data_IF_443263435455
#
_entry.id   IF_443263435455
#
_cell.length_a   1.000
_cell.length_b   1.000
_cell.length_c   1.000
_cell.angle_alpha   90.00
_cell.angle_beta   90.00
_cell.angle_gamma   90.00
#
_symmetry.space_group_name_H-M   'P 1'
#
loop_
_entity.id
_entity.type
_entity.pdbx_description
1 polymer ?
#
# COMPACT_ATOMS: atom_id res chain seq x y z
N UNK A 1 2.03 -9.64 19.59
CA UNK A 1 0.80 -9.34 20.17
C UNK A 1 -0.38 -10.12 19.67
N UNK A 2 -1.21 -11.18 19.60
CA UNK A 2 -1.89 -11.76 19.06
C UNK A 2 -2.93 -11.04 18.23
N UNK A 3 -3.69 -11.19 16.98
CA UNK A 3 -4.75 -10.58 16.00
C UNK A 3 -6.01 -11.48 17.21
N UNK A 4 -6.91 -10.94 16.95
CA UNK A 4 -8.58 -10.99 17.56
C UNK A 4 -8.78 -12.37 16.60
N UNK A 5 -9.80 -13.11 17.12
CA UNK A 5 -10.76 -14.08 16.14
C UNK A 5 -11.40 -13.83 15.45
N UNK A 6 -12.35 -13.60 14.11
CA UNK A 6 -13.31 -13.43 13.18
C UNK A 6 -13.82 -15.04 13.82
N UNK A 7 -15.27 -14.46 13.79
CA UNK A 7 -15.96 -15.75 13.56
C UNK A 7 -16.32 -16.33 12.66
N UNK A 8 -16.44 -17.85 12.83
CA UNK A 8 -16.50 -18.96 11.70
C UNK A 8 -17.75 -18.65 10.77
N UNK A 9 -18.41 -18.92 9.96
CA UNK A 9 -19.09 -18.87 9.07
C UNK A 9 -19.48 -20.25 8.49
N UNK A 10 -19.50 -21.27 9.72
CA UNK A 10 -20.14 -22.77 9.13
C UNK A 10 -21.41 -23.42 9.94
N UNK A 11 -22.52 -22.94 9.45
CA UNK A 11 -23.31 -23.70 10.17
C UNK A 11 -24.82 -23.36 8.64
N UNK A 12 -25.23 -24.23 8.98
CA UNK A 12 -26.45 -24.94 7.76
C UNK A 12 -27.01 -24.37 6.27
N UNK A 13 -25.75 -24.91 5.63
CA UNK A 13 -26.33 -25.20 4.21
C UNK A 13 -27.34 -26.19 4.08
N UNK A 14 -28.83 -26.49 4.59
CA UNK A 14 -29.53 -27.28 4.30
C UNK A 14 -30.44 -27.48 2.73
N UNK A 15 -29.92 -27.73 1.88
CA UNK A 15 -30.97 -28.02 0.83
C UNK A 15 -31.51 -29.65 0.83
N UNK A 16 -32.37 -30.20 0.77
CA UNK A 16 -32.84 -31.45 1.15
C UNK A 16 -33.29 -31.69 -0.77
N UNK A 17 -32.55 -32.69 -1.45
CA UNK A 17 -32.83 -33.09 -2.57
C UNK A 17 -34.30 -33.83 -2.62
N UNK A 18 -35.24 -33.84 -3.49
CA UNK A 18 -35.84 -34.18 -4.09
C UNK A 18 -35.23 -35.50 -4.25
N UNK A 19 -35.97 -36.89 -4.20
CA UNK A 19 -37.46 -37.48 -5.07
C UNK A 19 -38.08 -38.34 -3.84
N UNK A 20 -39.00 -38.69 -4.17
CA UNK A 20 -39.79 -39.38 -3.51
C UNK A 20 -41.11 -38.94 -4.02
N UNK A 21 -41.69 -39.41 -5.20
CA UNK A 21 -43.36 -39.63 -5.44
C UNK A 21 -43.99 -40.53 -4.77
N UNK A 22 -44.69 -40.26 -4.11
CA UNK A 22 -46.06 -41.28 -4.16
C UNK A 22 -47.33 -40.08 -3.08
N UNK A 23 -48.30 -40.03 -3.59
CA UNK A 23 -48.89 -39.02 -2.40
C UNK A 23 -49.88 -37.86 -3.00
N UNK A 24 -51.01 -38.21 -3.42
CA UNK A 24 -52.06 -38.37 -4.15
C UNK A 24 -53.00 -36.73 -3.56
N UNK A 25 -52.26 -35.66 -3.74
CA UNK A 25 -52.34 -34.21 -3.55
C UNK A 25 -53.29 -33.89 -4.44
N UNK A 26 -54.87 -33.96 -4.27
CA UNK A 26 -55.84 -33.08 -5.43
C UNK A 26 -55.85 -32.04 -5.39
N UNK A 27 -54.56 -31.75 -6.45
CA UNK A 27 -54.70 -30.04 -6.60
C UNK A 27 -56.23 -29.51 -6.98
N UNK A 28 -56.57 -28.70 -6.14
CA UNK A 28 -58.11 -27.94 -6.33
C UNK A 28 -57.51 -27.05 -7.14
N UNK A 29 -57.85 -26.56 -8.26
CA UNK A 29 -58.00 -25.76 -8.77
C UNK A 29 -58.10 -24.67 -8.66
N UNK A 30 -57.55 -23.90 -7.99
CA UNK A 30 -57.37 -22.31 -7.77
C UNK A 30 -56.87 -22.18 -9.05
N UNK A 31 -57.60 -21.75 -10.09
CA UNK A 31 -57.38 -21.56 -11.57
C UNK A 31 -56.94 -19.67 -11.19
N UNK A 32 -55.81 -19.53 -11.06
CA UNK A 32 -54.65 -17.89 -11.07
C UNK A 32 -55.89 -17.09 -11.52
N UNK A 33 -57.21 -16.52 -10.72
CA UNK A 33 -57.84 -15.36 -11.13
C UNK A 33 -57.43 -14.70 -11.79
N UNK A 34 -57.45 -14.69 -13.25
CA UNK A 34 -56.86 -13.99 -14.14
C UNK A 34 -57.71 -12.58 -13.71
N UNK A 35 -57.20 -11.39 -13.49
CA UNK A 35 -57.82 -10.22 -12.95
C UNK A 35 -59.18 -9.83 -13.88
N UNK A 36 -59.92 -10.58 -14.69
CA UNK A 36 -60.88 -10.66 -15.41
C UNK A 36 -62.09 -9.65 -14.51
N UNK A 37 -62.25 -8.17 -15.20
CA UNK A 37 -62.88 -7.23 -14.28
C UNK A 37 -64.20 -8.25 -13.54
N UNK A 38 -64.52 -8.39 -12.57
CA UNK A 38 -65.82 -9.02 -11.85
C UNK A 38 -66.81 -7.94 -11.63
N UNK A 39 -67.76 -7.78 -13.13
CA UNK A 39 -68.92 -7.42 -13.27
C UNK A 39 -70.01 -8.27 -12.50
N UNK A 40 -71.22 -7.44 -11.74
CA UNK A 40 -72.43 -7.39 -11.38
C UNK A 40 -73.32 -8.75 -12.05
N UNK A 41 -73.18 -8.97 -13.01
CA UNK A 41 -73.69 -10.18 -13.86
C UNK A 41 -72.93 -11.50 -13.74
N UNK A 42 -71.75 -11.12 -13.48
CA UNK A 42 -70.75 -12.59 -13.13
C UNK A 42 -70.65 -13.17 -11.80
N UNK A 43 -70.90 -12.03 -10.86
CA UNK A 43 -71.52 -13.07 -9.29
C UNK A 43 -72.60 -12.98 -9.42
N UNK A 44 -74.06 -12.73 -9.91
CA UNK A 44 -75.02 -13.55 -10.12
C UNK A 44 -74.62 -14.86 -10.89
N UNK A 45 -74.19 -14.82 -11.25
CA UNK A 45 -74.28 -16.35 -12.60
C UNK A 45 -73.07 -17.25 -11.79
N UNK A 46 -72.29 -16.59 -10.77
CA UNK A 46 -71.86 -17.58 -9.86
C UNK A 46 -72.02 -19.19 -9.63
N UNK A 47 -72.03 -20.07 -9.90
CA UNK A 47 -72.11 -21.35 -9.42
C UNK A 47 -70.74 -21.80 -8.81
N UNK A 48 -71.24 -22.09 -7.16
CA UNK A 48 -70.75 -23.15 -6.17
C UNK A 48 -71.13 -24.45 -5.94
N UNK A 49 -69.44 -25.40 -5.63
CA UNK A 49 -69.74 -26.86 -5.70
C UNK A 49 -70.23 -26.91 -3.99
N UNK A 50 -71.13 -27.98 -4.36
CA UNK A 50 -72.13 -28.12 -2.96
C UNK A 50 -71.40 -29.58 -2.57
N UNK A 51 -70.94 -29.08 -1.01
CA UNK A 51 -70.01 -30.22 -0.77
C UNK A 51 -71.02 -31.00 0.57
N UNK A 52 -71.05 -32.02 0.66
CA UNK A 52 -72.32 -33.03 1.22
C UNK A 52 -71.42 -34.31 2.67
N UNK A 53 -70.25 -33.60 2.52
CA UNK A 53 -69.69 -34.56 3.86
C UNK A 53 -68.37 -34.31 4.51
N UNK A 54 -68.94 -32.25 4.35
CA UNK A 54 -67.34 -31.30 5.39
C UNK A 54 -68.84 -30.04 5.29
N UNK A 55 -68.41 -29.77 6.98
CA UNK A 55 -69.08 -28.57 7.12
C UNK A 55 -68.86 -27.43 6.24
N UNK A 56 -70.44 -27.25 5.55
CA UNK A 56 -70.10 -25.94 4.28
C UNK A 56 -70.99 -24.96 4.80
N UNK A 57 -70.26 -24.06 4.08
CA UNK A 57 -71.49 -22.40 3.99
C UNK A 57 -72.81 -22.86 3.95
N UNK A 58 -73.54 -22.01 4.92
CA UNK A 58 -75.32 -22.24 4.52
C UNK A 58 -75.19 -21.63 3.21
N UNK A 59 -76.29 -22.04 2.43
CA UNK A 59 -76.41 -21.35 1.26
C UNK A 59 -77.35 -20.42 1.26
N UNK A 60 -78.29 -20.36 1.84
CA UNK A 60 -79.21 -18.76 2.13
C UNK A 60 -78.25 -17.63 2.46
N UNK A 61 -77.37 -17.81 3.29
CA UNK A 61 -76.69 -16.80 4.09
C UNK A 61 -75.02 -16.12 2.59
N UNK A 62 -74.99 -17.53 1.87
CA UNK A 62 -74.32 -16.99 0.75
C UNK A 62 -74.93 -16.59 0.04
N UNK A 63 -75.82 -16.95 -0.49
CA UNK A 63 -76.95 -15.91 -1.50
C UNK A 63 -77.41 -14.78 -0.93
N UNK A 64 -77.45 -14.34 0.23
CA UNK A 64 -77.90 -13.15 0.74
C UNK A 64 -76.31 -12.12 0.29
N UNK A 65 -75.65 -13.06 0.99
CA UNK A 65 -74.15 -12.34 0.48
C UNK A 65 -73.79 -11.83 -0.83
N UNK A 66 -74.14 -12.57 -2.12
CA UNK A 66 -73.85 -12.30 -3.16
C UNK A 66 -74.43 -11.26 -3.79
N UNK A 67 -76.07 -11.34 -3.23
CA UNK A 67 -76.90 -10.23 -3.52
C UNK A 67 -76.16 -8.74 -3.18
N UNK A 68 -75.97 -8.94 -1.60
CA UNK A 68 -75.28 -7.49 -1.06
C UNK A 68 -73.78 -7.44 -2.38
N UNK A 69 -73.15 -8.02 -2.49
CA UNK A 69 -71.94 -7.94 -3.47
C UNK A 69 -72.35 -6.82 -4.91
N UNK A 70 -73.24 -7.88 -5.59
CA UNK A 70 -73.79 -7.82 -6.64
C UNK A 70 -74.14 -6.41 -6.81
N UNK A 71 -74.99 -6.01 -5.50
CA UNK A 71 -75.91 -4.06 -5.38
C UNK A 71 -74.06 -3.29 -5.31
N UNK A 72 -73.32 -3.77 -4.54
CA UNK A 72 -72.16 -3.08 -4.28
C UNK A 72 -71.32 -2.65 -5.45
N UNK A 73 -71.68 -4.04 -5.85
CA UNK A 73 -70.59 -3.75 -6.99
C UNK A 73 -70.88 -3.31 -8.21
N UNK A 74 -72.18 -3.18 -8.25
CA UNK A 74 -73.03 -2.66 -9.76
C UNK A 74 -72.88 -0.56 -9.20
N UNK A 75 -72.87 -0.36 -7.67
CA UNK A 75 -72.76 0.93 -7.61
C UNK A 75 -71.37 1.70 -7.71
N UNK A 76 -70.51 0.74 -7.26
CA UNK A 76 -69.41 1.12 -7.18
C UNK A 76 -68.40 1.30 -8.46
N UNK A 77 -69.04 0.43 -9.57
CA UNK A 77 -68.67 0.50 -10.93
C UNK A 77 -69.06 1.91 -11.76
N UNK A 78 -70.86 1.97 -11.54
CA UNK A 78 -71.06 3.55 -11.75
C UNK A 78 -70.25 4.14 -11.08
N UNK A 79 -70.44 4.69 -9.86
CA UNK A 79 -69.54 5.74 -9.74
C UNK A 79 -68.38 6.39 -9.72
N UNK A 80 -67.38 4.71 -10.43
CA UNK A 80 -66.28 5.07 -10.79
C UNK A 80 -66.56 5.59 -12.33
N UNK A 81 -67.30 5.08 -12.63
CA UNK A 81 -67.90 5.80 -14.35
C UNK A 81 -68.32 6.83 -14.32
N UNK A 82 -68.91 7.36 -13.58
CA UNK A 82 -69.01 8.74 -13.19
C UNK A 82 -67.73 9.48 -12.81
N UNK A 83 -66.95 9.39 -12.07
CA UNK A 83 -65.68 9.70 -11.74
C UNK A 83 -64.93 10.06 -12.81
N UNK A 84 -64.59 8.50 -13.85
CA UNK A 84 -64.13 8.73 -14.94
C UNK A 84 -64.49 9.86 -16.21
N UNK A 85 -66.24 9.90 -15.94
CA UNK A 85 -66.40 10.51 -17.13
C UNK A 85 -66.98 12.45 -16.71
N UNK A 86 -66.34 12.39 -15.39
CA UNK A 86 -65.84 13.74 -14.91
C UNK A 86 -65.26 14.94 -15.57
N UNK A 87 -64.94 15.30 -17.07
CA UNK A 87 -63.91 15.60 -17.58
C UNK A 87 -63.52 16.94 -16.84
N UNK A 88 -62.44 16.88 -16.85
CA UNK A 88 -61.54 17.51 -15.84
C UNK A 88 -60.68 17.21 -14.64
N UNK A 89 -61.41 16.14 -13.96
CA UNK A 89 -60.55 15.49 -12.92
C UNK A 89 -59.18 14.49 -13.22
N UNK A 90 -59.57 13.75 -14.46
CA UNK A 90 -58.36 12.70 -15.06
C UNK A 90 -57.51 13.71 -15.44
N UNK A 91 -57.70 14.85 -16.43
CA UNK A 91 -57.19 15.94 -17.17
C UNK A 91 -56.07 17.05 -16.13
N UNK A 92 -56.68 16.93 -14.80
CA UNK A 92 -55.87 17.54 -13.66
C UNK A 92 -54.88 16.32 -13.04
N UNK A 93 -56.12 15.21 -12.42
CA UNK A 93 -55.02 14.11 -11.87
C UNK A 93 -53.42 14.30 -12.76
N UNK A 94 -53.73 13.97 -14.10
CA UNK A 94 -52.76 13.50 -15.27
C UNK A 94 -51.50 14.95 -15.32
N UNK A 95 -52.05 16.26 -15.43
CA UNK A 95 -51.23 17.28 -16.03
C UNK A 95 -50.27 17.35 -14.21
N UNK A 96 -51.44 17.17 -12.73
CA UNK A 96 -50.35 17.11 -11.42
C UNK A 96 -49.45 15.86 -11.44
N UNK A 97 -49.92 14.79 -11.72
CA UNK A 97 -48.49 13.42 -12.35
C UNK A 97 -47.93 13.96 -13.27
N UNK A 98 -47.98 14.87 -14.09
CA UNK A 98 -46.46 14.92 -15.12
C UNK A 98 -46.14 16.50 -14.53
N UNK A 99 -46.40 17.29 -13.59
CA UNK A 99 -45.56 17.94 -12.90
C UNK A 99 -44.66 17.88 -11.93
N UNK A 100 -45.21 16.66 -11.13
CA UNK A 100 -44.56 15.63 -10.31
C UNK A 100 -43.16 14.86 -10.94
N UNK A 101 -43.26 14.87 -11.92
CA UNK A 101 -42.67 13.59 -12.51
C UNK A 101 -41.59 14.92 -13.45
N UNK A 102 -41.24 16.02 -13.56
CA UNK A 102 -41.05 17.24 -13.94
C UNK A 102 -40.11 17.48 -12.75
N UNK A 103 -40.64 17.99 -12.03
CA UNK A 103 -40.11 18.44 -10.64
C UNK A 103 -39.33 17.40 -9.91
N UNK A 104 -39.22 15.99 -10.29
CA UNK A 104 -38.46 14.91 -9.72
C UNK A 104 -37.34 14.98 -10.88
N UNK A 105 -37.30 14.84 -12.06
CA UNK A 105 -36.39 15.39 -13.09
C UNK A 105 -35.56 15.93 -13.16
N UNK A 106 -36.14 17.75 -12.55
CA UNK A 106 -35.60 18.88 -12.84
C UNK A 106 -34.60 18.19 -11.25
N UNK A 107 -35.16 17.38 -9.80
CA UNK A 107 -34.25 17.77 -9.21
C UNK A 107 -33.03 16.71 -9.30
N UNK A 108 -33.49 15.75 -9.91
CA UNK A 108 -32.23 14.65 -10.33
C UNK A 108 -31.21 15.29 -10.87
N UNK A 109 -31.78 15.73 -12.23
CA UNK A 109 -30.97 16.42 -12.67
C UNK A 109 -29.74 17.69 -12.10
N UNK A 110 -30.31 18.64 -10.90
CA UNK A 110 -29.42 19.19 -10.05
C UNK A 110 -28.75 18.44 -9.14
N UNK A 111 -28.91 17.12 -8.55
CA UNK A 111 -28.35 16.12 -8.14
C UNK A 111 -27.15 15.73 -8.64
N UNK A 112 -27.35 15.30 -9.72
CA UNK A 112 -25.87 14.89 -10.40
C UNK A 112 -25.20 15.84 -11.35
N UNK A 113 -25.65 17.12 -11.68
CA UNK A 113 -24.98 17.78 -11.41
C UNK A 113 -24.46 18.39 -10.56
N UNK A 114 -23.91 18.87 -9.10
CA UNK A 114 -23.90 18.73 -8.30
C UNK A 114 -22.74 17.63 -7.73
N UNK A 115 -23.50 16.35 -7.95
CA UNK A 115 -22.01 15.31 -7.84
C UNK A 115 -20.96 15.29 -8.19
N UNK A 116 -21.71 15.62 -9.99
CA UNK A 116 -20.39 15.84 -10.98
C UNK A 116 -19.43 16.84 -10.80
N UNK A 117 -20.00 17.88 -10.30
CA UNK A 117 -19.21 19.26 -9.78
C UNK A 117 -18.52 18.68 -8.56
N UNK A 118 -18.98 18.08 -7.96
CA UNK A 118 -18.04 17.61 -6.53
C UNK A 118 -17.03 16.68 -6.96
N UNK A 119 -17.09 15.21 -7.53
CA UNK A 119 -16.21 14.50 -7.82
C UNK A 119 -15.33 14.82 -8.68
N UNK A 120 -15.46 15.62 -10.03
CA UNK A 120 -14.57 16.72 -10.73
C UNK A 120 -13.55 17.75 -9.48
N UNK A 121 -13.90 18.03 -8.83
CA UNK A 121 -13.48 19.10 -7.29
C UNK A 121 -12.35 18.12 -6.09
N UNK A 122 -13.02 16.89 -6.04
CA UNK A 122 -12.03 16.13 -5.37
C UNK A 122 -11.12 15.21 -6.48
N UNK A 123 -11.59 15.11 -7.69
CA UNK A 123 -10.38 14.42 -8.72
C UNK A 123 -9.13 15.71 -8.98
N UNK A 124 -9.88 17.25 -9.20
CA UNK A 124 -8.38 17.89 -9.08
C UNK A 124 -7.72 18.39 -7.83
N UNK A 125 -8.28 18.27 -6.91
CA UNK A 125 -7.50 18.39 -5.51
C UNK A 125 -6.73 17.06 -5.06
N UNK A 126 -7.08 15.93 -5.36
CA UNK A 126 -6.17 14.72 -5.61
C UNK A 126 -5.25 15.09 -6.56
N UNK A 127 -5.37 15.02 -7.87
CA UNK A 127 -4.13 15.23 -8.74
C UNK A 127 -3.20 16.49 -8.32
N UNK A 128 -3.37 17.65 -7.55
CA UNK A 128 -2.38 18.51 -7.40
C UNK A 128 -2.08 17.95 -5.87
N UNK A 129 -2.71 17.60 -5.04
CA UNK A 129 -2.17 16.98 -4.09
C UNK A 129 -1.06 15.59 -4.45
N UNK A 130 -1.32 15.02 -5.63
CA UNK A 130 -0.06 13.93 -5.93
C UNK A 130 0.60 14.57 -6.40
N UNK A 131 0.37 15.44 -7.25
CA UNK A 131 1.84 16.28 -8.29
C UNK A 131 2.40 16.82 -7.25
N UNK A 132 1.82 17.65 -6.20
CA UNK A 132 2.97 18.39 -4.86
C UNK A 132 3.51 17.37 -4.26
N UNK A 133 3.34 16.22 -3.93
CA UNK A 133 3.70 14.95 -3.35
C UNK A 133 5.38 14.47 -4.25
N UNK A 134 4.52 14.23 -5.61
CA UNK A 134 5.87 14.32 -6.40
C UNK A 134 6.81 15.09 -6.25
N UNK A 135 6.59 16.35 -6.72
CA UNK A 135 7.53 17.54 -6.70
C UNK A 135 8.34 17.67 -5.22
N UNK A 136 8.14 16.97 -4.27
CA UNK A 136 8.20 17.13 -2.82
C UNK A 136 9.24 16.20 -2.76
N UNK A 137 8.98 14.65 -3.58
CA UNK A 137 10.10 13.54 -3.02
C UNK A 137 10.98 13.56 -4.11
N UNK A 138 10.77 14.41 -5.39
CA UNK A 138 11.99 14.76 -6.37
C UNK A 138 12.83 15.73 -5.76
N UNK A 139 12.79 16.26 -5.27
CA UNK A 139 13.16 17.88 -4.01
C UNK A 139 14.34 16.83 -3.30
N UNK A 140 13.37 15.94 -2.77
CA UNK A 140 14.13 15.52 -1.45
C UNK A 140 15.40 14.62 -2.18
N UNK A 141 14.81 14.01 -3.16
CA UNK A 141 16.24 13.15 -3.39
C UNK A 141 17.53 13.35 -3.92
N UNK A 142 17.12 14.83 -5.23
CA UNK A 142 17.87 15.87 -5.55
C UNK A 142 19.17 15.96 -4.19
N UNK A 143 18.46 16.77 -3.27
CA UNK A 143 18.53 17.37 -1.75
C UNK A 143 19.63 15.61 -1.17
N UNK A 144 19.45 15.02 -1.37
CA UNK A 144 19.94 13.29 -0.29
C UNK A 144 21.31 13.67 -1.28
N UNK A 145 20.82 13.58 -3.05
CA UNK A 145 22.26 13.19 -3.94
C UNK A 145 22.84 14.24 -3.15
N UNK A 146 22.81 15.40 -3.32
CA UNK A 146 24.01 16.21 -3.24
C UNK A 146 24.58 16.33 -1.75
N UNK A 147 23.81 15.89 -0.82
CA UNK A 147 24.12 15.61 0.39
C UNK A 147 25.23 14.08 0.42
N UNK A 148 25.16 13.16 -0.41
CA UNK A 148 25.88 12.07 -0.56
C UNK A 148 27.05 12.37 -1.54
N UNK A 149 26.80 13.30 -2.55
CA UNK A 149 27.84 13.72 -3.63
C UNK A 149 29.24 15.20 -2.87
N UNK A 150 28.31 15.68 -1.80
CA UNK A 150 29.38 16.55 -0.80
C UNK A 150 30.07 15.22 0.46
N UNK A 151 29.46 14.13 0.83
CA UNK A 151 30.06 12.91 1.80
C UNK A 151 31.13 12.57 0.87
N UNK A 152 30.65 12.33 -0.40
CA UNK A 152 31.66 11.59 -1.01
C UNK A 152 33.25 12.15 -1.47
N UNK A 153 32.67 13.73 -1.79
CA UNK A 153 34.02 14.56 -2.03
C UNK A 153 34.56 14.49 -0.82
N UNK A 154 34.04 14.86 0.36
CA UNK A 154 34.97 15.08 1.69
C UNK A 154 36.04 13.38 2.11
N UNK A 155 35.22 12.16 1.98
CA UNK A 155 35.97 11.45 1.79
C UNK A 155 36.90 10.93 0.95
N UNK A 156 36.55 11.51 -0.09
CA UNK A 156 37.75 11.47 -1.26
C UNK A 156 39.50 11.85 -0.82
N UNK A 157 38.85 13.39 -0.13
CA UNK A 157 39.62 14.67 0.39
C UNK A 157 40.73 13.74 1.33
N UNK A 158 39.88 13.10 2.09
CA UNK A 158 40.35 12.54 3.53
C UNK A 158 41.22 11.37 2.90
N UNK A 159 41.03 10.48 2.15
CA UNK A 159 41.92 9.38 1.91
C UNK A 159 42.99 9.67 0.97
N UNK A 160 42.86 11.48 0.35
CA UNK A 160 43.91 11.59 -0.62
C UNK A 160 44.89 12.45 0.69
N UNK A 161 44.53 12.73 1.92
CA UNK A 161 45.23 13.23 2.96
C UNK A 161 46.14 11.95 3.89
N UNK A 162 45.08 11.07 3.90
CA UNK A 162 45.73 9.68 4.57
C UNK A 162 47.08 9.51 3.77
N UNK A 163 46.51 8.96 2.32
CA UNK A 163 47.76 8.74 1.82
C UNK A 163 49.11 9.76 1.27
N UNK A 164 48.82 10.72 1.23
CA UNK A 164 49.78 11.58 1.60
C UNK A 164 50.74 11.67 2.97
N UNK A 165 49.91 11.90 3.70
CA UNK A 165 50.55 11.78 5.10
C UNK A 165 51.62 10.10 5.73
N UNK A 166 50.84 8.84 4.91
CA UNK A 166 51.74 8.42 5.21
C UNK A 166 52.33 7.93 3.96
N UNK A 167 53.00 8.69 2.75
CA UNK A 167 53.74 8.40 1.90
C UNK A 167 54.96 9.62 2.40
N UNK A 168 54.46 10.98 2.92
CA UNK A 168 55.47 11.62 3.87
C UNK A 168 56.46 10.97 5.12
N UNK A 169 55.45 10.35 5.57
CA UNK A 169 55.64 9.52 6.54
C UNK A 169 57.09 8.16 5.95
N UNK A 170 56.70 7.22 5.29
CA UNK A 170 57.45 6.23 3.93
C UNK A 170 58.58 6.94 4.14
N UNK A 171 59.08 8.49 3.22
CA UNK A 171 59.75 9.64 2.93
C UNK A 171 60.85 9.65 3.68
N UNK A 172 59.92 10.49 5.24
CA UNK A 172 61.08 10.34 6.59
C UNK A 172 61.45 9.32 7.04
N UNK A 173 61.05 8.02 6.99
CA UNK A 173 61.73 7.27 7.85
C UNK A 173 62.88 6.62 6.74
N UNK A 174 62.62 6.77 4.98
CA UNK A 174 63.45 6.38 4.43
C UNK A 174 65.18 7.63 4.09
N UNK A 175 64.67 8.95 4.41
CA UNK A 175 65.53 9.64 4.79
C UNK A 175 66.21 9.90 5.68
N UNK A 176 65.49 9.23 6.95
CA UNK A 176 65.95 9.00 8.02
C UNK A 176 67.49 8.32 8.50
N UNK A 177 66.81 6.43 7.79
CA UNK A 177 67.40 5.37 7.44
C UNK A 177 69.36 5.65 6.73
N UNK A 178 68.42 6.79 5.65
CA UNK A 178 69.81 6.94 4.54
C UNK A 178 70.96 7.45 5.46
N UNK A 179 70.32 8.90 5.97
CA UNK A 179 71.28 9.65 6.84
C UNK A 179 71.99 8.90 7.83
N UNK A 180 71.20 7.55 9.02
CA UNK A 180 72.15 6.89 9.67
C UNK A 180 72.96 5.77 9.18
N UNK A 181 72.63 5.60 7.92
CA UNK A 181 73.55 4.56 7.21
C UNK A 181 74.95 5.48 6.73
N UNK A 182 74.26 6.55 6.00
CA UNK A 182 75.87 7.75 5.89
C UNK A 182 76.49 8.19 6.80
N UNK A 183 76.04 8.00 8.13
CA UNK A 183 76.96 8.44 9.64
C UNK A 183 77.70 7.05 10.27
N UNK A 184 77.08 6.46 9.81
CA UNK A 184 77.81 4.83 10.25
C UNK A 184 79.21 5.09 9.02
N UNK A 185 79.01 5.05 7.88
CA UNK A 185 79.82 5.14 6.83
C UNK A 185 80.99 6.12 7.08
N UNK A 186 80.58 7.49 7.45
CA UNK A 186 81.40 8.47 8.01
C UNK A 186 82.30 8.26 9.41
N UNK A 187 81.68 7.80 10.13
CA UNK A 187 82.67 7.17 11.37
C UNK A 187 83.08 6.11 11.08
N UNK A 188 83.30 5.12 10.40
CA UNK A 188 83.76 4.00 9.95
C UNK A 188 85.04 4.95 9.02
N UNK A 189 85.09 5.21 8.29
CA UNK A 189 86.34 6.34 7.59
C UNK A 189 86.78 7.15 8.54
N UNK A 190 86.34 7.88 9.49
CA UNK A 190 87.76 8.43 10.29
C UNK A 190 87.85 7.19 11.43
N UNK A 191 87.22 6.47 11.54
CA UNK A 191 88.13 5.33 12.45
C UNK A 191 89.45 5.00 11.45
N UNK A 192 89.07 4.60 10.31
CA UNK A 192 90.15 4.07 9.51
C UNK A 192 91.53 4.65 9.90
N UNK A 193 90.98 6.30 9.16
CA UNK A 193 91.89 7.17 9.23
C UNK A 193 92.77 7.88 10.46
N UNK A 194 91.95 7.38 11.64
CA UNK A 194 93.22 7.38 12.81
C UNK A 194 93.46 6.40 12.55
N UNK A 195 93.32 5.15 12.52
CA UNK A 195 93.95 3.88 12.45
C UNK A 195 95.41 4.10 12.02
N UNK A 196 94.89 4.34 10.66
CA UNK A 196 96.41 4.65 9.51
C UNK A 196 97.12 5.64 10.05
N UNK A 197 97.27 6.94 10.78
CA UNK A 197 97.67 8.20 11.60
C UNK A 197 98.84 7.12 12.75
N UNK A 198 98.14 6.38 13.20
CA UNK A 198 98.98 5.49 14.11
C UNK A 198 99.96 4.51 14.01
N UNK A 199 99.40 4.14 12.66
CA UNK A 199 101.06 3.21 11.69
C UNK A 199 101.51 3.71 11.38
N UNK A 200 101.17 5.21 10.93
CA UNK A 200 102.65 5.70 10.85
C UNK A 200 103.07 6.25 11.28
N UNK A 201 102.66 7.11 12.51
CA UNK A 201 103.59 6.95 13.72
C UNK A 201 104.51 6.03 14.52
N UNK A 202 104.09 4.75 14.21
CA UNK A 202 104.91 3.76 14.50
C UNK A 202 106.53 3.28 13.73
N UNK A 203 106.39 3.64 11.80
CA UNK A 203 107.41 3.62 11.56
C UNK A 203 108.27 4.44 10.95
N UNK A 204 108.91 5.14 11.58
CA UNK A 204 109.93 6.18 12.00
C UNK A 204 110.63 5.80 13.17
N UNK A 205 111.41 5.38 12.50
CA UNK A 205 113.22 5.49 13.62
C UNK A 205 113.51 3.93 14.88
N UNK A 206 114.00 2.90 14.02
CA UNK A 206 115.06 2.07 15.15
C UNK A 206 115.60 3.29 16.38
N UNK A 207 115.62 2.25 17.98
CA UNK A 207 116.34 3.12 18.67
C UNK A 207 118.03 2.68 18.05
N UNK A 208 118.98 3.57 18.85
CA UNK A 208 120.32 3.47 18.45
C UNK A 208 120.37 2.49 19.53
N UNK A 209 121.24 1.10 19.05
CA UNK A 209 122.00 0.00 19.39
C UNK A 209 122.91 0.63 20.52
N UNK A 210 122.10 0.64 22.11
CA UNK A 210 123.58 0.61 23.08
C UNK A 210 124.36 -0.60 22.69
N UNK A 211 125.55 -0.52 22.61
CA UNK A 211 126.77 -1.01 22.66
C UNK A 211 127.35 -1.57 23.84
N UNK A 212 126.80 -2.56 24.58
CA UNK A 212 127.43 -3.31 25.53
C UNK A 212 127.70 -5.07 25.36
N UNK A 213 128.83 -5.18 26.20
CA UNK A 213 129.91 -4.51 26.72
C UNK A 213 131.28 -5.58 26.10
N UNK A 214 132.61 -5.23 26.68
CA UNK A 214 133.71 -5.94 26.19
C UNK A 214 134.52 -6.31 27.52
N UNK A 215 134.17 -7.67 27.62
CA UNK A 215 135.09 -8.50 29.27
C UNK A 215 136.65 -8.17 29.66
N UNK A 216 136.89 -8.19 30.99
CA UNK A 216 138.14 -7.68 31.69
C UNK A 216 139.30 -8.46 31.16
N UNK A 217 140.47 -7.72 31.22
CA UNK A 217 141.50 -8.01 30.82
C UNK A 217 142.21 -8.28 32.30
N UNK A 218 142.51 -8.95 33.30
CA UNK A 218 143.08 -8.88 34.00
C UNK A 218 144.71 -9.08 33.75
N UNK A 219 145.84 -8.90 34.58
CA UNK A 219 145.91 -8.68 36.51
C UNK A 219 147.74 -8.31 36.64
N UNK A 220 147.36 -7.51 37.28
CA UNK A 220 148.72 -7.41 38.52
C UNK A 220 150.20 -7.30 38.30
N UNK A 221 151.09 -6.88 38.73
CA UNK A 221 151.42 -6.34 40.38
C UNK A 221 150.85 -4.97 40.80
#
# INVERSE_FOLDING_TARGET
>A
MSQAPHPDPTAERSDPVRPGTDGHTPALPYARATATVLDPSAVRNQVFTVVRLREGYDLAEVDEFLAQVEISLGVLLRENAELRARPGADARSKADSARIVALAQETAGRAIAGAQQEAERITREAREQAEALRAQALDQVEREREALDLGRRELARRLDSVNRSASEYRDRVADALAAQVTQIRSLLTDLTELEAGWHLSLDETPPPRVAAPRPPSDPTP
#
